data_IF_395733476454
#
_entry.id   IF_395733476454
#
_cell.length_a   1.000
_cell.length_b   1.000
_cell.length_c   1.000
_cell.angle_alpha   90.00
_cell.angle_beta   90.00
_cell.angle_gamma   90.00
#
_symmetry.space_group_name_H-M   'P 1'
#
loop_
_entity.id
_entity.type
_entity.pdbx_description
1 polymer ?
#
# COMPACT_ATOMS: atom_id res chain seq x y z
N UNK A 1 7.07 -22.24 3.59
CA UNK A 1 6.36 -22.02 4.77
C UNK A 1 4.80 -23.06 4.07
N UNK A 2 4.11 -23.69 4.98
CA UNK A 2 2.96 -24.65 4.24
C UNK A 2 2.04 -23.92 3.73
N UNK A 3 0.98 -24.16 2.61
CA UNK A 3 0.05 -23.35 2.31
C UNK A 3 -1.19 -23.22 2.67
N UNK A 4 -1.91 -22.21 2.83
CA UNK A 4 -3.42 -21.84 3.18
C UNK A 4 -3.13 -22.36 5.17
N UNK A 5 -1.78 -21.72 5.24
CA UNK A 5 -1.71 -21.51 6.58
C UNK A 5 -1.48 -20.89 7.66
N UNK A 6 -2.03 -19.94 8.91
CA UNK A 6 -1.15 -18.68 9.25
C UNK A 6 -0.52 -18.58 10.00
N UNK A 7 0.55 -17.75 9.84
CA UNK A 7 2.05 -17.91 10.72
C UNK A 7 2.06 -16.15 11.35
N UNK A 8 2.48 -16.83 12.71
CA UNK A 8 2.83 -15.46 13.40
C UNK A 8 4.18 -15.27 13.29
N UNK A 9 4.76 -13.88 13.33
CA UNK A 9 6.45 -13.18 12.80
C UNK A 9 6.28 -12.03 14.35
N UNK A 10 7.44 -11.60 14.23
CA UNK A 10 8.04 -10.03 14.38
C UNK A 10 9.24 -9.92 13.99
N UNK A 11 9.16 -8.81 13.34
CA UNK A 11 10.61 -8.42 12.77
C UNK A 11 11.40 -7.19 13.23
N UNK A 12 12.81 -6.41 13.02
CA UNK A 12 13.00 -5.68 13.27
C UNK A 12 15.10 -6.23 14.14
N UNK A 13 15.69 -5.73 14.73
CA UNK A 13 16.40 -6.25 15.26
C UNK A 13 16.72 -6.40 17.26
N UNK A 14 16.93 -8.35 17.38
CA UNK A 14 16.84 -8.75 18.16
C UNK A 14 18.15 -7.99 19.51
N UNK A 15 19.14 -7.31 18.68
CA UNK A 15 20.30 -6.52 19.42
C UNK A 15 20.23 -5.63 20.14
N UNK A 16 19.20 -4.52 19.40
CA UNK A 16 18.63 -3.53 19.99
C UNK A 16 16.98 -3.39 20.40
N UNK A 17 16.68 -3.85 21.33
CA UNK A 17 15.63 -3.64 21.37
C UNK A 17 14.33 -3.00 20.83
N UNK A 18 14.52 -3.52 19.71
CA UNK A 18 13.90 -2.79 18.19
C UNK A 18 12.68 -3.61 17.46
N UNK A 19 12.22 -4.61 18.31
CA UNK A 19 11.04 -6.04 17.85
C UNK A 19 9.71 -4.95 18.08
N UNK A 20 9.22 -5.46 16.38
CA UNK A 20 8.22 -5.20 16.42
C UNK A 20 6.99 -5.71 17.34
N UNK A 21 5.63 -5.79 17.84
CA UNK A 21 4.62 -6.33 17.97
C UNK A 21 4.58 -7.37 17.03
N UNK A 22 3.59 -8.83 17.57
CA UNK A 22 3.04 -9.94 16.99
C UNK A 22 2.27 -9.56 16.10
N UNK A 23 2.39 -9.77 14.89
CA UNK A 23 1.58 -9.88 13.42
C UNK A 23 1.50 -11.23 12.98
N UNK A 24 0.29 -11.43 11.78
CA UNK A 24 0.28 -12.32 11.54
C UNK A 24 -0.37 -12.31 10.16
N UNK A 25 0.51 -13.13 8.88
CA UNK A 25 -0.53 -13.42 7.71
C UNK A 25 -1.09 -15.12 7.38
N UNK A 26 -1.55 -15.34 6.44
CA UNK A 26 -2.21 -16.32 6.07
C UNK A 26 -1.29 -17.20 4.21
N UNK A 27 -1.01 -17.89 4.46
CA UNK A 27 -0.10 -17.91 2.97
C UNK A 27 -1.39 -18.68 2.16
N UNK A 28 -0.60 -18.26 0.63
CA UNK A 28 -1.53 -18.81 -0.18
C UNK A 28 -1.78 -20.31 -0.16
N UNK A 29 -3.52 -20.87 -0.79
CA UNK A 29 -3.14 -22.15 -0.67
C UNK A 29 -2.17 -22.87 -1.59
N UNK A 30 -1.92 -24.17 -1.77
CA UNK A 30 -1.57 -25.43 -2.63
C UNK A 30 -1.79 -24.63 -4.13
N UNK A 31 -0.65 -24.63 -5.12
CA UNK A 31 -1.31 -24.55 -6.24
C UNK A 31 -1.89 -25.70 -7.08
N UNK A 32 -2.95 -25.36 -7.26
CA UNK A 32 -3.96 -26.76 -8.28
C UNK A 32 -5.10 -26.50 -8.75
N UNK A 33 -6.15 -27.02 -9.67
CA UNK A 33 -7.30 -26.87 -10.35
C UNK A 33 -8.18 -26.53 -9.60
N UNK A 34 -8.17 -26.81 -8.40
CA UNK A 34 -9.78 -26.36 -7.37
C UNK A 34 -8.85 -25.77 -6.51
N UNK A 35 -7.93 -25.03 -6.02
CA UNK A 35 -7.23 -24.18 -4.75
C UNK A 35 -7.13 -22.92 -5.09
N UNK A 36 -7.91 -22.45 -4.86
CA UNK A 36 -7.78 -20.61 -5.11
C UNK A 36 -7.93 -20.11 -3.77
N UNK A 37 -7.35 -18.95 -3.43
CA UNK A 37 -7.22 -17.60 -2.72
C UNK A 37 -9.31 -17.38 -2.89
N UNK A 38 -10.05 -17.23 -1.64
CA UNK A 38 -11.30 -17.05 -1.74
C UNK A 38 -11.38 -16.05 -2.37
N UNK A 39 -10.67 -14.88 -1.91
CA UNK A 39 -11.23 -13.35 -2.51
C UNK A 39 -9.73 -13.02 -3.03
N UNK A 40 -9.30 -12.51 -3.70
CA UNK A 40 -8.88 -11.27 -4.65
C UNK A 40 -8.97 -9.70 -4.51
N UNK A 41 -8.18 -8.95 -3.83
CA UNK A 41 -8.86 -7.70 -3.76
C UNK A 41 -7.62 -7.01 -5.23
N UNK A 42 -8.67 -6.10 -6.00
CA UNK A 42 -7.61 -5.12 -7.12
C UNK A 42 -8.31 -4.30 -6.82
N UNK A 43 -7.68 -2.97 -6.97
CA UNK A 43 -7.01 -1.70 -6.49
C UNK A 43 -5.95 -1.08 -7.56
N UNK A 44 -6.29 0.03 -8.40
CA UNK A 44 -5.02 1.45 -8.51
C UNK A 44 -5.08 2.50 -8.04
N UNK A 45 -4.39 3.44 -8.50
CA UNK A 45 -4.91 4.85 -8.56
C UNK A 45 -4.99 5.23 -6.89
N UNK A 46 -4.46 4.91 -5.76
CA UNK A 46 -5.29 5.19 -4.55
C UNK A 46 -4.60 6.03 -4.42
N UNK A 47 -3.79 6.71 -4.41
CA UNK A 47 -3.40 7.89 -3.51
C UNK A 47 -3.77 7.41 -2.14
N UNK A 48 -3.60 9.21 -1.72
CA UNK A 48 -3.90 9.10 0.28
C UNK A 48 -4.85 10.19 0.32
N UNK A 49 -6.03 10.10 0.00
CA UNK A 49 -7.11 11.02 0.16
C UNK A 49 -7.73 10.43 1.21
N UNK A 50 -9.00 11.29 1.64
CA UNK A 50 -10.45 10.36 2.45
C UNK A 50 -10.77 9.48 1.96
N UNK A 51 -11.11 9.29 0.63
CA UNK A 51 -11.50 8.68 -0.69
C UNK A 51 -10.66 7.41 -0.26
N UNK A 52 -9.44 7.38 -0.25
CA UNK A 52 -8.20 6.18 -0.56
C UNK A 52 -9.14 5.55 1.27
N UNK A 53 -9.39 6.66 2.15
CA UNK A 53 -9.76 5.50 2.99
C UNK A 53 -11.11 4.82 3.00
N UNK A 54 -11.78 5.35 2.02
CA UNK A 54 -12.73 4.67 1.99
C UNK A 54 -13.09 3.39 1.40
N UNK A 55 -11.73 3.70 0.62
CA UNK A 55 -11.96 2.42 -0.87
C UNK A 55 -10.94 1.10 -0.05
N UNK A 56 -10.20 1.52 1.11
CA UNK A 56 -9.46 0.79 2.04
C UNK A 56 -10.22 0.12 3.17
N UNK A 57 -11.33 0.85 3.33
CA UNK A 57 -12.46 0.00 4.73
C UNK A 57 -13.14 -0.72 3.88
N UNK A 58 -13.61 -0.58 2.93
CA UNK A 58 -14.62 -0.96 1.80
C UNK A 58 -13.90 -2.75 1.40
N UNK A 59 -12.37 -2.47 1.08
CA UNK A 59 -11.23 -3.78 0.85
C UNK A 59 -11.32 -4.29 2.28
N UNK A 60 -10.86 -3.78 3.03
CA UNK A 60 -10.93 -4.43 4.74
C UNK A 60 -12.21 -5.34 4.86
N UNK A 61 -13.16 -4.53 4.74
CA UNK A 61 -14.79 -5.15 5.18
C UNK A 61 -14.78 -6.52 4.17
N UNK A 62 -14.11 -6.78 3.33
CA UNK A 62 -14.09 -7.91 2.35
C UNK A 62 -13.31 -8.62 2.85
N UNK A 63 -12.60 -8.59 3.39
CA UNK A 63 -11.52 -9.73 4.13
C UNK A 63 -10.67 -10.68 2.78
N UNK A 64 -10.03 -9.68 2.13
CA UNK A 64 -9.49 -10.51 0.95
C UNK A 64 -8.08 -11.30 1.43
N UNK A 65 -7.58 -12.32 1.09
CA UNK A 65 -6.79 -13.48 1.15
C UNK A 65 -5.45 -12.80 0.28
N UNK A 66 -5.49 -12.23 -0.92
CA UNK A 66 -4.21 -10.88 -1.55
C UNK A 66 -5.21 -9.53 -2.18
N UNK A 67 -4.73 -8.83 -1.80
CA UNK A 67 -4.60 -7.68 -2.02
C UNK A 67 -3.51 -7.28 -3.33
N UNK A 68 -3.75 -6.76 -4.71
CA UNK A 68 -3.09 -6.34 -5.71
C UNK A 68 -3.12 -4.94 -5.70
N UNK A 69 -2.11 -4.08 -5.88
CA UNK A 69 -2.07 -2.77 -6.51
C UNK A 69 -1.44 -2.67 -7.67
N UNK A 70 -2.14 -1.93 -8.92
CA UNK A 70 -1.77 -1.85 -10.32
C UNK A 70 -1.47 -0.15 -9.81
N UNK A 71 -0.25 0.08 -9.93
CA UNK A 71 0.25 1.08 -10.34
C UNK A 71 -0.42 2.27 -9.36
N UNK A 72 0.39 3.45 -9.65
CA UNK A 72 -0.11 5.39 -9.10
C UNK A 72 -0.52 5.04 -7.64
N UNK A 73 0.73 4.63 -6.92
CA UNK A 73 0.14 3.90 -5.24
C UNK A 73 0.13 5.91 -4.52
N UNK A 74 0.89 6.38 -4.70
CA UNK A 74 0.99 7.92 -3.48
C UNK A 74 0.40 9.11 -4.05
N UNK A 75 1.21 9.28 -5.26
CA UNK A 75 0.96 10.38 -6.11
C UNK A 75 1.67 11.46 -5.54
N UNK A 76 3.11 11.06 -5.05
CA UNK A 76 3.88 12.14 -4.48
C UNK A 76 4.57 13.17 -5.19
N UNK A 77 4.34 12.89 -6.24
CA UNK A 77 4.46 13.82 -7.76
C UNK A 77 3.50 14.74 -8.14
N UNK A 78 2.16 14.91 -7.27
CA UNK A 78 1.34 15.87 -7.16
C UNK A 78 1.75 17.11 -6.49
N UNK A 79 3.09 17.01 -5.78
CA UNK A 79 4.01 18.29 -5.18
C UNK A 79 5.05 18.28 -5.54
N UNK A 80 4.71 19.74 -5.44
CA UNK A 80 6.66 20.29 -4.75
C UNK A 80 7.10 19.44 -4.02
N UNK A 81 8.60 19.70 -4.24
CA UNK A 81 9.60 18.83 -3.32
C UNK A 81 9.51 19.75 -1.53
N UNK A 82 9.00 21.12 -1.51
CA UNK A 82 8.31 21.98 -0.15
C UNK A 82 7.25 21.55 0.00
N UNK A 83 6.46 20.95 -0.72
CA UNK A 83 5.28 19.71 0.36
C UNK A 83 3.71 20.50 -0.23
N UNK A 84 4.05 21.62 -0.91
CA UNK A 84 2.87 22.05 -1.85
C UNK A 84 2.42 21.47 -3.16
N UNK A 85 1.14 21.08 -2.60
CA UNK A 85 0.27 19.96 -3.87
C UNK A 85 -0.30 20.78 -4.15
N UNK A 86 -0.97 19.78 -5.86
CA UNK A 86 -2.22 20.37 -6.99
C UNK A 86 -3.07 19.13 -7.19
N UNK A 87 -3.99 19.23 -7.37
CA UNK A 87 -4.87 17.98 -8.19
C UNK A 87 -4.75 17.82 -10.05
N UNK A 88 -3.59 18.79 -9.79
CA UNK A 88 -2.97 18.75 -11.44
C UNK A 88 -1.62 19.22 -11.20
N UNK A 89 -0.42 18.75 -11.18
CA UNK A 89 0.26 19.58 -11.90
C UNK A 89 0.93 19.91 -12.52
N UNK A 90 1.10 19.46 -13.72
CA UNK A 90 0.70 20.34 -15.25
C UNK A 90 0.04 21.97 -15.27
N UNK A 91 -0.87 21.70 -14.45
CA UNK A 91 -1.88 22.62 -14.46
C UNK A 91 -1.14 24.29 -13.20
N UNK A 92 -1.20 23.74 -12.27
CA UNK A 92 -0.73 24.38 -11.07
C UNK A 92 1.10 25.04 -11.15
N UNK A 93 2.01 24.05 -11.91
CA UNK A 93 3.17 24.01 -11.63
C UNK A 93 3.71 23.61 -13.04
N UNK A 94 3.56 24.52 -14.06
CA UNK A 94 3.84 24.51 -15.57
C UNK A 94 5.52 24.54 -15.70
N UNK A 95 5.69 25.83 -14.68
CA UNK A 95 7.42 26.48 -14.87
C UNK A 95 8.72 25.59 -13.84
N UNK A 96 8.17 24.59 -13.07
CA UNK A 96 8.75 23.45 -12.37
C UNK A 96 10.21 23.43 -13.37
N UNK A 97 11.61 23.22 -13.15
CA UNK A 97 12.46 22.58 -14.04
C UNK A 97 12.51 21.18 -13.96
N UNK A 98 11.91 20.90 -12.89
CA UNK A 98 11.28 19.02 -13.19
C UNK A 98 10.71 19.12 -12.71
N UNK A 99 9.58 17.69 -13.03
CA UNK A 99 8.20 17.32 -12.48
C UNK A 99 8.85 16.92 -11.08
N UNK A 100 8.52 17.53 -10.36
CA UNK A 100 8.89 17.30 -8.98
C UNK A 100 8.38 16.39 -7.84
N UNK A 101 8.58 15.69 -6.54
CA UNK A 101 7.81 15.36 -6.43
C UNK A 101 8.07 15.40 -4.24
N UNK A 102 6.83 15.41 -3.60
CA UNK A 102 7.23 15.43 -2.03
C UNK A 102 7.72 13.44 -1.64
N UNK A 103 8.38 13.36 -1.16
CA UNK A 103 8.49 11.75 -0.70
C UNK A 103 7.97 11.33 0.73
N UNK A 104 7.85 12.36 1.49
CA UNK A 104 7.47 12.19 2.76
C UNK A 104 5.51 11.33 2.85
N UNK A 105 4.92 12.08 1.17
CA UNK A 105 4.12 11.27 0.98
C UNK A 105 3.77 9.65 0.50
N UNK A 106 5.30 9.24 0.61
CA UNK A 106 5.20 7.64 0.63
C UNK A 106 5.46 7.05 1.91
N UNK A 107 5.79 7.79 2.91
CA UNK A 107 5.97 7.14 3.86
C UNK A 107 4.73 7.39 4.91
N UNK A 108 3.47 8.18 4.53
CA UNK A 108 2.81 8.64 4.96
C UNK A 108 1.35 7.84 4.71
N UNK A 109 1.74 7.36 3.46
CA UNK A 109 0.94 6.12 2.51
C UNK A 109 1.28 4.39 3.86
N UNK A 110 2.15 4.01 4.26
CA UNK A 110 2.88 3.00 4.84
C UNK A 110 2.86 2.75 6.11
#
# INVERSE_FOLDING_TARGET
LKPGTKYYYRCGDPSVAAMSSVRSFRTMPEPGPSSYPARIAIVGDLGLTHNTSSTIDHMISNNPDLFLLVGDVTYANLYLTNGTGADCYSCAFPDTPIHETYQPRWDYWG
#
